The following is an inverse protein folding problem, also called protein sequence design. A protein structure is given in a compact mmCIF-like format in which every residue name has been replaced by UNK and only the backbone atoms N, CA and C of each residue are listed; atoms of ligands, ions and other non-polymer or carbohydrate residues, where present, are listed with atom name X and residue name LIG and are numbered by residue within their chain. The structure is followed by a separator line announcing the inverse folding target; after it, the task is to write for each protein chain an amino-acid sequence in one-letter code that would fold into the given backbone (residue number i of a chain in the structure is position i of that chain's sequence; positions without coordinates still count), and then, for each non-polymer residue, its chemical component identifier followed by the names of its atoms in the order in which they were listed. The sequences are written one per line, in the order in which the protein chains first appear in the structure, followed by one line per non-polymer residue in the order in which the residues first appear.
data_IF_246558528624
#
_entry.id   IF_246558528624
#
_cell.length_a   1.000
_cell.length_b   1.000
_cell.length_c   1.000
_cell.angle_alpha   90.00
_cell.angle_beta   90.00
_cell.angle_gamma   90.00
#
_symmetry.space_group_name_H-M   'P 1'
#
loop_
_entity.id
_entity.type
_entity.pdbx_description
1 polymer ?
#
# COMPACT_ATOMS: atom_id res chain seq x y z
N UNK A 1 -5.41 -20.16 34.81
CA UNK A 1 -4.61 -19.28 33.72
C UNK A 1 -4.28 -18.56 34.37
N UNK A 2 -2.91 -18.28 34.59
CA UNK A 2 -2.04 -17.69 35.10
C UNK A 2 -2.26 -16.15 34.23
N UNK A 3 -2.10 -15.11 35.02
CA UNK A 3 -2.25 -13.46 34.42
C UNK A 3 -1.16 -13.18 33.59
N UNK A 4 -1.37 -12.50 32.88
CA UNK A 4 -0.26 -12.10 32.30
C UNK A 4 0.17 -10.71 32.24
N UNK A 5 1.48 -10.31 32.86
CA UNK A 5 1.88 -9.09 33.02
C UNK A 5 1.33 -7.83 31.87
N UNK A 6 1.53 -6.41 32.58
CA UNK A 6 0.90 -5.49 31.29
C UNK A 6 1.90 -5.67 30.23
N UNK A 7 3.16 -5.84 30.20
CA UNK A 7 3.96 -5.57 28.96
C UNK A 7 3.94 -7.04 28.16
N UNK A 8 3.67 -8.06 28.59
CA UNK A 8 3.11 -8.92 27.82
C UNK A 8 1.96 -9.02 26.83
N UNK A 9 0.97 -8.30 27.63
CA UNK A 9 -0.17 -7.50 27.26
C UNK A 9 -0.41 -6.81 26.03
N UNK A 10 0.69 -5.72 26.37
CA UNK A 10 1.00 -4.51 25.15
C UNK A 10 1.28 -5.42 24.00
N UNK A 11 2.33 -6.40 24.28
CA UNK A 11 3.28 -6.94 23.01
C UNK A 11 2.30 -8.10 22.30
N UNK A 12 1.82 -8.63 23.15
CA UNK A 12 0.73 -9.94 21.91
C UNK A 12 -0.64 -8.81 21.66
N UNK A 13 -0.92 -7.78 22.03
CA UNK A 13 -1.83 -7.09 21.05
C UNK A 13 -0.81 -5.95 20.12
N UNK A 14 -0.32 -5.57 20.23
CA UNK A 14 1.12 -5.44 19.06
C UNK A 14 1.09 -6.30 17.99
N UNK A 15 1.38 -7.77 18.71
CA UNK A 15 1.47 -8.44 17.45
C UNK A 15 0.43 -8.92 16.84
N UNK A 16 -0.98 -8.65 17.21
CA UNK A 16 -2.43 -8.60 16.65
C UNK A 16 -2.70 -7.88 15.91
N UNK A 17 -2.48 -6.45 16.14
CA UNK A 17 -2.75 -5.38 15.79
C UNK A 17 -1.78 -5.13 14.11
N UNK A 18 -0.41 -5.72 13.91
CA UNK A 18 0.44 -6.33 13.35
C UNK A 18 -0.24 -7.20 12.31
N UNK A 19 -0.93 -8.18 12.73
CA UNK A 19 -1.42 -9.73 12.15
C UNK A 19 -2.54 -9.31 11.14
N UNK A 20 -3.18 -7.74 11.75
CA UNK A 20 -4.82 -7.66 11.08
C UNK A 20 -4.16 -7.12 9.78
N UNK A 21 -3.28 -5.92 9.72
CA UNK A 21 -2.73 -5.78 8.60
C UNK A 21 -2.11 -6.54 7.71
N UNK A 22 -2.15 -5.64 6.19
CA UNK A 22 -1.69 -7.10 5.11
C UNK A 22 -0.17 -6.76 5.26
N UNK A 23 0.32 -7.44 4.45
CA UNK A 23 1.94 -7.39 4.53
C UNK A 23 2.50 -6.54 3.21
N UNK A 24 1.57 -5.89 2.66
CA UNK A 24 2.34 -4.77 1.84
C UNK A 24 1.62 -3.50 2.44
N UNK A 25 1.08 -3.40 3.61
CA UNK A 25 0.45 -2.07 4.42
C UNK A 25 1.88 -1.94 5.58
N UNK A 26 2.35 -3.32 6.07
CA UNK A 26 3.25 -3.22 6.90
C UNK A 26 4.21 -3.06 6.29
N UNK A 27 4.93 -3.03 5.17
CA UNK A 27 6.04 -2.79 5.00
C UNK A 27 6.10 -1.22 4.35
N UNK A 28 4.74 -0.56 3.87
CA UNK A 28 4.92 0.75 3.87
C UNK A 28 4.63 1.55 5.01
N UNK A 29 4.09 1.03 6.22
CA UNK A 29 4.18 1.85 7.26
C UNK A 29 5.37 1.65 8.00
N UNK A 30 6.61 0.50 8.16
CA UNK A 30 7.84 0.31 8.49
C UNK A 30 8.60 1.92 7.48
N UNK A 31 8.23 1.24 6.38
CA UNK A 31 9.37 2.38 6.00
C UNK A 31 8.99 4.06 6.43
N UNK A 32 7.57 4.39 6.39
CA UNK A 32 7.21 5.67 7.25
C UNK A 32 7.71 5.65 8.29
N UNK A 33 7.76 4.77 9.43
CA UNK A 33 8.60 4.66 10.63
C UNK A 33 9.61 5.18 10.65
N UNK A 34 11.07 4.18 9.69
CA UNK A 34 12.07 4.52 9.97
C UNK A 34 12.26 5.93 8.77
N UNK A 35 11.52 6.59 8.05
CA UNK A 35 11.44 7.81 7.82
C UNK A 35 11.54 8.93 8.94
N UNK A 36 10.52 9.12 10.14
CA UNK A 36 10.34 9.41 10.79
C UNK A 36 11.34 9.18 12.09
N UNK A 37 12.35 7.99 12.41
CA UNK A 37 13.26 7.75 13.42
C UNK A 37 14.24 8.11 12.80
N UNK A 38 15.01 8.70 11.43
CA UNK A 38 15.68 8.94 10.63
C UNK A 38 15.82 10.89 11.05
N UNK A 39 14.16 11.28 10.90
CA UNK A 39 14.00 12.71 10.53
C UNK A 39 14.35 13.11 12.60
N UNK A 40 13.65 12.39 13.36
CA UNK A 40 14.12 12.93 14.85
C UNK A 40 15.73 12.62 15.39
N UNK A 41 16.56 11.57 14.59
CA UNK A 41 17.62 11.48 14.67
C UNK A 41 18.81 12.66 14.53
N UNK A 42 17.89 13.17 12.62
CA UNK A 42 19.20 14.17 12.44
C UNK A 42 18.98 15.77 12.97
N UNK A 43 17.92 15.49 13.38
CA UNK A 43 17.55 17.01 14.04
C UNK A 43 17.46 16.70 15.94
N UNK A 44 18.32 16.04 16.28
CA UNK A 44 17.58 15.74 17.22
C UNK A 44 16.67 16.35 18.49
N UNK A 45 15.56 15.28 17.40
CA UNK A 45 14.31 15.58 18.45
C UNK A 45 14.03 14.16 18.69
N UNK A 46 13.54 14.18 19.80
CA UNK A 46 12.43 12.89 20.77
C UNK A 46 11.89 12.41 19.47
N UNK A 47 11.58 10.52 20.22
CA UNK A 47 11.06 10.18 19.01
C UNK A 47 9.74 10.37 19.52
N UNK A 48 8.85 10.52 20.59
CA UNK A 48 7.55 10.77 21.35
C UNK A 48 7.42 12.05 20.26
N UNK A 49 6.19 11.65 19.18
CA UNK A 49 5.21 12.27 18.65
C UNK A 49 4.60 12.97 19.29
N UNK A 50 4.93 14.49 19.20
CA UNK A 50 3.79 15.70 19.73
C UNK A 50 3.60 16.92 18.64
N UNK A 51 2.60 18.07 18.82
CA UNK A 51 2.20 18.05 17.44
C UNK A 51 2.91 19.08 16.88
N UNK A 52 4.08 19.57 17.66
CA UNK A 52 5.66 20.27 16.69
C UNK A 52 6.04 19.33 16.38
N UNK A 53 6.63 18.14 17.00
CA UNK A 53 7.22 17.11 16.25
C UNK A 53 6.48 16.10 15.11
N UNK A 54 5.30 16.28 15.25
CA UNK A 54 4.63 15.55 13.62
C UNK A 54 4.62 17.12 12.56
N UNK A 55 4.56 18.57 13.14
CA UNK A 55 4.37 19.30 12.42
C UNK A 55 5.88 19.90 11.54
N UNK A 56 6.98 19.21 12.21
CA UNK A 56 7.97 19.87 11.34
C UNK A 56 8.46 18.64 10.61
N UNK A 57 8.07 17.38 11.09
CA UNK A 57 8.01 16.52 9.74
C UNK A 57 7.24 16.96 8.78
N UNK A 58 6.04 17.17 8.86
CA UNK A 58 5.37 17.13 7.56
C UNK A 58 6.23 18.52 7.02
N UNK A 59 6.98 20.00 7.35
CA UNK A 59 7.03 20.63 6.89
C UNK A 59 8.65 20.18 6.06
N UNK A 60 9.25 19.73 6.52
CA UNK A 60 10.73 18.68 6.01
C UNK A 60 10.27 17.99 5.01
N UNK A 61 9.45 16.75 5.06
CA UNK A 61 9.10 15.84 4.05
C UNK A 61 8.48 16.18 3.08
N UNK A 62 7.61 17.23 3.52
CA UNK A 62 6.95 18.06 2.30
C UNK A 62 7.71 18.82 1.33
N UNK A 63 9.18 19.11 1.72
CA UNK A 63 10.21 19.52 0.57
C UNK A 63 10.72 18.32 -0.37
N UNK A 64 10.45 17.22 0.10
CA UNK A 64 11.71 16.08 -0.62
C UNK A 64 10.01 15.35 -1.45
N UNK A 65 8.76 15.09 -0.93
CA UNK A 65 7.72 14.30 -1.82
C UNK A 65 6.58 14.81 -1.92
N UNK A 66 5.90 14.40 -2.43
CA UNK A 66 4.52 15.37 -2.37
C UNK A 66 3.60 15.04 -1.32
N UNK A 67 3.14 16.41 -0.71
CA UNK A 67 2.19 16.47 0.46
C UNK A 67 1.07 15.17 1.02
N UNK A 68 0.72 14.30 -0.08
CA UNK A 68 -0.24 13.47 -0.02
C UNK A 68 0.78 12.45 0.65
N UNK A 69 1.80 12.03 0.20
CA UNK A 69 2.62 10.95 0.22
C UNK A 69 2.66 11.24 1.88
N UNK A 70 3.44 11.98 2.59
CA UNK A 70 3.64 12.60 3.57
C UNK A 70 2.18 12.28 4.71
N UNK A 71 1.13 12.80 4.43
CA UNK A 71 0.06 12.24 5.24
C UNK A 71 -0.29 10.68 5.15
N UNK A 72 -0.11 9.86 4.14
CA UNK A 72 0.14 8.13 4.17
C UNK A 72 1.49 8.05 5.25
N UNK A 73 2.14 8.40 5.41
CA UNK A 73 3.45 8.35 6.00
C UNK A 73 2.94 8.63 8.04
N UNK A 74 2.34 9.94 7.86
CA UNK A 74 1.74 10.24 9.36
C UNK A 74 0.70 9.45 9.80
N UNK A 75 -0.18 8.18 8.26
CA UNK A 75 -0.71 7.83 9.02
C UNK A 75 -0.08 6.25 8.83
N UNK A 76 1.25 6.01 8.95
CA UNK A 76 1.53 4.45 8.97
C UNK A 76 2.55 4.93 10.21
N UNK A 77 3.12 5.98 10.32
CA UNK A 77 3.70 6.67 11.92
C UNK A 77 2.73 6.36 13.42
N UNK A 78 1.49 6.93 12.60
CA UNK A 78 0.41 6.49 14.19
C UNK A 78 0.32 5.06 14.04
N UNK A 79 0.53 4.25 13.10
CA UNK A 79 0.13 3.04 13.55
C UNK A 79 0.71 2.19 13.95
N UNK A 80 2.30 2.56 14.13
CA UNK A 80 3.32 1.62 14.55
C UNK A 80 3.66 2.09 15.74
N UNK A 81 3.66 3.35 16.16
CA UNK A 81 3.43 4.37 17.60
C UNK A 81 3.05 4.01 18.38
N UNK A 82 1.25 3.71 18.08
CA UNK A 82 0.31 4.03 18.86
C UNK A 82 0.49 2.77 19.73
N UNK A 83 0.84 1.62 20.03
CA UNK A 83 1.02 0.74 20.97
C UNK A 83 1.97 1.49 22.12
N UNK A 84 3.06 2.05 22.22
CA UNK A 84 4.20 3.08 23.20
C UNK A 84 3.11 4.68 23.33
N UNK A 85 2.99 5.49 22.24
CA UNK A 85 1.93 6.44 22.34
C UNK A 85 0.92 6.47 22.25
N UNK A 86 -0.49 6.02 23.37
CA UNK A 86 -1.91 6.09 22.61
C UNK A 86 -2.39 7.40 22.38
N UNK A 87 -1.89 8.28 22.43
CA UNK A 87 -2.46 9.77 22.25
C UNK A 87 -2.11 9.90 20.58
N UNK A 88 -1.28 9.67 20.34
CA UNK A 88 -0.43 10.00 18.71
C UNK A 88 -1.87 9.97 17.73
N UNK A 89 -2.50 9.38 17.54
CA UNK A 89 -3.56 10.06 16.55
C UNK A 89 -4.20 11.12 16.90
N UNK A 90 -4.63 11.26 18.67
CA UNK A 90 -5.17 12.61 18.69
C UNK A 90 -3.90 14.22 18.56
N UNK A 91 -2.88 13.54 18.87
CA UNK A 91 -1.67 14.58 18.33
C UNK A 91 -1.83 14.92 16.53
N UNK A 92 -2.08 13.79 16.08
CA UNK A 92 -1.97 13.88 14.60
C UNK A 92 -2.75 14.53 13.67
N UNK A 93 -3.93 14.55 14.36
CA UNK A 93 -5.15 15.07 14.10
C UNK A 93 -5.38 16.50 14.97
N UNK A 94 -4.27 17.29 15.60
CA UNK A 94 -4.60 18.27 16.22
C UNK A 94 -4.70 19.37 15.04
N UNK A 95 -5.20 20.36 15.23
CA UNK A 95 -5.23 21.82 14.75
C UNK A 95 -3.89 22.06 13.88
N UNK A 96 -2.86 22.33 14.81
CA UNK A 96 -1.85 22.24 14.22
C UNK A 96 -0.55 21.77 13.08
N UNK A 97 -1.26 19.96 13.35
CA UNK A 97 -0.37 19.14 12.41
C UNK A 97 -1.22 19.30 11.41
N UNK A 98 -2.66 19.36 11.35
CA UNK A 98 -3.94 19.42 9.84
C UNK A 98 -3.85 20.92 9.18
N UNK A 99 -3.35 21.75 10.15
CA UNK A 99 -3.43 23.29 9.15
C UNK A 99 -1.61 23.18 8.61
N UNK A 100 -0.75 22.89 8.62
CA UNK A 100 0.94 22.38 8.44
C UNK A 100 0.35 21.33 6.80
N UNK A 101 -0.30 20.09 7.57
CA UNK A 101 -0.54 19.54 6.00
C UNK A 101 -0.89 20.14 4.74
N UNK A 102 -1.95 21.03 5.05
CA UNK A 102 -2.71 21.76 4.67
C UNK A 102 -1.88 22.91 3.83
N UNK A 103 -1.35 23.34 4.06
CA UNK A 103 -0.49 24.61 3.97
C UNK A 103 0.72 23.72 3.07
N UNK A 104 1.36 22.56 3.25
CA UNK A 104 2.48 22.17 2.58
C UNK A 104 1.75 21.58 1.32
N UNK A 105 0.60 21.14 1.38
CA UNK A 105 -0.46 20.96 0.38
C UNK A 105 -0.71 21.85 -0.79
N UNK A 106 -0.92 23.52 -0.09
CA UNK A 106 -0.88 24.69 -1.14
C UNK A 106 0.26 24.76 -1.70
N UNK A 107 1.22 24.55 -0.94
CA UNK A 107 2.60 25.15 -1.35
C UNK A 107 3.30 24.08 -2.33
N UNK A 108 3.32 22.70 -1.93
CA UNK A 108 3.86 21.56 -2.37
C UNK A 108 3.63 20.40 -3.16
N UNK A 109 1.83 20.68 -3.24
CA UNK A 109 1.01 20.15 -4.22
C UNK A 109 1.19 20.19 -5.57
N UNK A 110 1.65 18.62 -5.56
CA UNK A 110 1.60 18.29 -7.64
C UNK A 110 0.46 18.13 -8.43
N UNK A 111 -0.16 18.56 -9.07
CA UNK A 111 -1.30 17.55 -9.88
C UNK A 111 -1.30 16.09 -9.99
N UNK A 112 -2.66 15.57 -9.68
CA UNK A 112 -2.30 13.89 -10.22
C UNK A 112 -1.80 13.87 -11.76
N UNK A 113 -1.20 13.33 -12.14
CA UNK A 113 -0.30 13.09 -13.26
C UNK A 113 -1.39 11.24 -13.47
N UNK A 114 -2.04 11.04 -14.30
CA UNK A 114 -3.16 10.30 -14.54
C UNK A 114 -2.38 9.59 -16.27
N UNK A 115 -1.97 7.76 -16.27
CA UNK A 115 -1.93 7.56 -17.02
C UNK A 115 -3.58 7.66 -18.04
N UNK A 116 -2.97 7.58 -18.99
CA UNK A 116 -4.02 7.38 -20.15
C UNK A 116 -4.86 5.94 -20.27
N UNK A 117 -6.31 5.91 -19.96
CA UNK A 117 -7.27 4.64 -19.88
C UNK A 117 -6.56 4.00 -21.15
N UNK A 118 -6.23 2.13 -20.66
CA UNK A 118 -6.27 1.24 -21.83
C UNK A 118 -8.07 0.99 -22.51
N UNK A 119 -8.03 1.22 -24.19
CA UNK A 119 -9.02 1.17 -24.85
C UNK A 119 -9.12 -0.33 -25.47
N UNK A 120 -10.21 -0.52 -25.63
CA UNK A 120 -10.52 -1.80 -26.96
C UNK A 120 -9.59 -1.89 -28.23
N UNK A 121 -9.35 -0.19 -28.76
CA UNK A 121 -8.28 -0.45 -29.99
C UNK A 121 -7.19 -0.81 -29.55
N UNK A 122 -6.86 -0.15 -28.20
CA UNK A 122 -5.09 -0.54 -27.75
C UNK A 122 -5.14 -2.46 -27.53
N UNK A 123 -6.35 -2.66 -27.26
CA UNK A 123 -6.43 -4.41 -26.71
C UNK A 123 -6.59 -4.84 -28.36
N UNK A 124 -6.68 -4.37 -29.40
CA UNK A 124 -6.74 -5.16 -30.65
C UNK A 124 -5.20 -4.93 -31.58
N UNK A 125 -4.42 -3.45 -31.01
CA UNK A 125 -3.19 -3.49 -31.39
C UNK A 125 -2.08 -4.88 -30.87
N UNK A 126 -2.51 -5.02 -29.77
CA UNK A 126 -1.97 -6.05 -28.87
C UNK A 126 -2.10 -7.46 -29.44
N UNK A 127 -3.36 -7.81 -29.56
CA UNK A 127 -3.69 -8.97 -30.04
C UNK A 127 -3.55 -9.55 -31.43
N UNK A 128 -3.34 -8.00 -32.50
CA UNK A 128 -3.29 -8.15 -33.86
C UNK A 128 -1.56 -8.34 -33.66
N UNK A 129 -0.68 -8.14 -32.57
CA UNK A 129 0.53 -8.18 -33.07
C UNK A 129 1.39 -9.35 -32.45
N UNK A 130 0.40 -10.26 -31.66
CA UNK A 130 0.98 -11.24 -30.69
C UNK A 130 0.00 -12.31 -31.31
N UNK A 131 -0.88 -12.19 -32.85
CA UNK A 131 -1.56 -13.38 -32.78
C UNK A 131 -0.84 -14.50 -33.62
N UNK A 132 0.02 -14.61 -34.19
CA UNK A 132 0.99 -15.64 -34.86
C UNK A 132 2.15 -15.87 -34.05
N UNK A 133 1.93 -15.41 -32.32
CA UNK A 133 3.21 -16.02 -31.83
C UNK A 133 3.20 -17.38 -30.97
N UNK A 134 3.75 -17.84 -31.23
CA UNK A 134 4.62 -19.39 -30.17
C UNK A 134 4.68 -19.13 -29.09
N UNK A 135 5.05 -17.89 -28.81
CA UNK A 135 5.78 -17.88 -27.27
C UNK A 135 5.07 -17.73 -25.98
N UNK A 136 5.35 -18.61 -25.36
CA UNK A 136 4.62 -18.50 -24.10
C UNK A 136 4.29 -17.59 -23.00
N UNK A 137 5.53 -16.92 -23.19
CA UNK A 137 5.47 -15.25 -22.34
C UNK A 137 4.30 -14.48 -22.94
N UNK A 138 4.49 -14.48 -24.65
CA UNK A 138 3.88 -13.51 -25.25
C UNK A 138 1.89 -13.76 -25.73
N UNK A 139 1.86 -15.20 -25.17
CA UNK A 139 0.58 -15.65 -25.05
C UNK A 139 -0.10 -15.14 -23.51
N UNK A 140 1.01 -15.47 -22.52
CA UNK A 140 0.71 -15.23 -20.60
C UNK A 140 0.66 -13.82 -21.15
N UNK A 141 1.05 -12.97 -21.93
CA UNK A 141 0.90 -11.52 -21.39
C UNK A 141 -0.48 -11.00 -22.38
N UNK A 142 -0.83 -11.91 -22.80
CA UNK A 142 -1.88 -11.57 -23.85
C UNK A 142 -2.95 -11.38 -23.01
N UNK A 143 -3.26 -12.86 -22.60
CA UNK A 143 -3.87 -13.28 -21.44
C UNK A 143 -4.53 -13.11 -19.99
N UNK A 144 -3.25 -12.25 -19.64
CA UNK A 144 -3.60 -11.00 -18.51
C UNK A 144 -3.60 -10.08 -18.49
N UNK A 145 -3.35 -9.39 -20.08
CA UNK A 145 -4.00 -8.06 -20.27
C UNK A 145 -5.11 -7.95 -20.27
N UNK A 146 -6.24 -9.18 -21.09
CA UNK A 146 -7.17 -8.98 -21.24
C UNK A 146 -8.33 -9.56 -20.35
N UNK A 147 -7.65 -10.84 -19.38
CA UNK A 147 -8.18 -10.74 -17.79
C UNK A 147 -8.40 -9.79 -17.54
N UNK A 148 -7.30 -8.85 -16.98
CA UNK A 148 -6.81 -7.44 -16.41
C UNK A 148 -7.77 -6.73 -16.63
N UNK A 149 -8.33 -6.28 -17.92
CA UNK A 149 -9.05 -5.63 -18.84
C UNK A 149 -10.24 -5.96 -18.47
N UNK A 150 -10.94 -7.27 -19.30
CA UNK A 150 -12.30 -7.50 -18.55
C UNK A 150 -12.91 -7.90 -17.80
N UNK A 151 -11.88 -8.64 -16.51
CA UNK A 151 -12.08 -8.58 -15.31
C UNK A 151 -11.76 -7.66 -14.43
N UNK A 152 -11.73 -6.38 -14.73
CA UNK A 152 -11.25 -4.80 -14.00
C UNK A 152 -9.81 -5.33 -12.92
N UNK A 153 -9.53 -6.31 -12.85
CA UNK A 153 -8.47 -6.70 -12.52
C UNK A 153 -7.22 -6.22 -11.87
N UNK A 154 -6.79 -5.84 -10.82
CA UNK A 154 -5.44 -5.07 -10.54
C UNK A 154 -4.54 -5.77 -10.66
N UNK A 155 -3.38 -5.60 -10.93
CA UNK A 155 -2.08 -6.15 -11.53
C UNK A 155 -1.80 -7.26 -10.23
N UNK A 156 -1.79 -6.79 -9.21
CA UNK A 156 -1.63 -7.27 -7.89
C UNK A 156 -2.05 -8.64 -8.14
N UNK A 157 -3.45 -9.34 -8.49
CA UNK A 157 -4.16 -10.40 -8.74
C UNK A 157 -3.87 -11.04 -9.51
N UNK A 158 -3.25 -10.49 -11.13
CA UNK A 158 -2.52 -11.48 -11.85
C UNK A 158 -1.42 -11.95 -11.92
N UNK A 159 -0.54 -11.34 -11.28
CA UNK A 159 0.59 -11.74 -11.33
C UNK A 159 1.44 -11.83 -10.09
N UNK A 160 1.85 -12.80 -10.46
CA UNK A 160 3.20 -13.35 -8.74
C UNK A 160 4.01 -12.33 -8.71
N UNK A 161 4.24 -11.65 -7.21
CA UNK A 161 5.14 -10.32 -6.69
C UNK A 161 6.71 -10.98 -6.64
N UNK A 162 7.46 -10.01 -7.13
CA UNK A 162 8.41 -10.59 -7.63
C UNK A 162 9.04 -10.58 -5.86
N UNK A 163 8.17 -9.47 -5.13
CA UNK A 163 9.09 -9.43 -4.14
C UNK A 163 8.60 -10.78 -2.98
N UNK A 164 9.57 -12.39 -2.50
CA UNK A 164 9.44 -13.11 -2.02
C UNK A 164 8.22 -12.71 -0.17
N UNK A 165 8.32 -11.47 0.37
CA UNK A 165 8.05 -10.73 1.63
C UNK A 165 6.68 -10.97 1.28
N UNK A 166 5.95 -10.57 -0.01
CA UNK A 166 4.42 -10.07 -0.35
C UNK A 166 3.70 -11.74 -1.46
N UNK A 167 4.74 -12.40 -1.49
CA UNK A 167 3.83 -13.97 -2.34
C UNK A 167 2.88 -14.44 -1.06
N UNK A 168 1.82 -14.60 -1.71
CA UNK A 168 0.35 -15.25 -0.41
C UNK A 168 0.41 -16.41 -1.84
N UNK A 169 0.14 -17.44 -1.35
CA UNK A 169 -0.34 -18.88 -2.11
C UNK A 169 -2.02 -18.75 -2.48
N UNK A 170 -2.42 -18.40 -0.67
CA UNK A 170 -3.72 -18.13 -0.75
C UNK A 170 -4.63 -16.74 -1.62
N UNK A 171 -3.94 -16.25 -2.77
CA UNK A 171 -4.05 -15.08 -3.19
C UNK A 171 -3.88 -15.14 -4.62
N UNK A 172 -3.53 -16.62 -4.95
CA UNK A 172 -3.30 -17.23 -6.14
C UNK A 172 -4.23 -17.27 -7.03
N UNK A 173 -4.82 -17.29 -8.29
CA UNK A 173 -5.96 -18.04 -9.26
C UNK A 173 -5.51 -19.04 -9.77
N UNK A 174 -6.43 -20.03 -9.29
CA UNK A 174 -5.84 -21.25 -9.43
C UNK A 174 -6.55 -21.70 -11.13
N UNK A 175 -5.42 -22.56 -11.87
CA UNK A 175 -5.92 -22.71 -13.34
C UNK A 175 -6.81 -23.28 -13.65
N UNK A 176 -6.93 -24.77 -12.54
CA UNK A 176 -7.52 -25.80 -12.46
C UNK A 176 -9.21 -24.76 -12.12
N UNK A 177 -9.57 -23.78 -11.97
CA UNK A 177 -10.86 -23.24 -11.39
C UNK A 177 -11.09 -22.69 -12.97
N UNK A 178 -11.11 -22.61 -14.42
CA UNK A 178 -11.27 -22.40 -15.28
C UNK A 178 -12.40 -22.82 -15.42
N UNK A 179 -13.30 -22.18 -15.75
CA UNK A 179 -14.23 -22.66 -16.56
C UNK A 179 -14.79 -21.94 -17.86
N UNK A 180 -15.41 -22.69 -18.77
CA UNK A 180 -15.67 -21.84 -20.02
C UNK A 180 -17.15 -22.09 -20.47
N UNK A 181 -17.46 -20.79 -20.79
CA UNK A 181 -18.79 -20.75 -21.23
C UNK A 181 -18.80 -20.10 -22.99
N UNK A 182 -20.34 -20.28 -23.21
CA UNK A 182 -20.78 -20.00 -24.62
C UNK A 182 -19.89 -18.37 -25.18
N UNK A 183 -20.13 -17.27 -24.13
CA UNK A 183 -19.47 -16.01 -24.31
C UNK A 183 -18.52 -15.48 -23.24
N UNK A 184 -17.40 -16.81 -22.86
CA UNK A 184 -16.31 -15.89 -22.45
C UNK A 184 -15.76 -17.52 -21.43
N UNK A 185 -15.06 -17.01 -20.53
CA UNK A 185 -14.87 -17.91 -19.20
C UNK A 185 -14.53 -17.07 -18.41
N UNK A 186 -14.56 -17.85 -16.90
CA UNK A 186 -14.64 -17.84 -15.83
C UNK A 186 -13.93 -18.53 -14.94
N UNK A 187 -12.95 -17.89 -14.00
CA UNK A 187 -12.58 -18.53 -12.77
C UNK A 187 -12.78 -18.40 -11.34
N UNK A 188 -12.28 -19.09 -10.04
CA UNK A 188 -12.52 -18.78 -8.87
C UNK A 188 -11.39 -17.86 -8.00
N UNK A 189 -11.71 -16.75 -7.95
CA UNK A 189 -10.83 -15.80 -6.98
C UNK A 189 -10.65 -16.16 -5.64
N UNK A 190 -9.67 -16.32 -5.07
CA UNK A 190 -9.56 -16.40 -3.92
C UNK A 190 -9.99 -15.85 -3.01
N UNK A 191 -10.49 -16.24 -1.70
CA UNK A 191 -11.03 -15.20 -0.61
C UNK A 191 -9.96 -14.15 -0.14
N UNK A 192 -10.49 -12.60 0.02
CA UNK A 192 -9.69 -11.39 0.25
C UNK A 192 -10.25 -11.67 1.57
N UNK A 193 -9.13 -11.55 2.70
CA UNK A 193 -9.56 -11.39 4.12
C UNK A 193 -10.72 -11.88 4.56
#
# INVERSE_FOLDING_TARGET
REPWTLERLISERAIALGSALAEGSHNSYSSALQSYLAFCKSHDRPVEPTEDTLSFYVVYMARHINPSSVQSYLSGICSQLEPYYPLIRQTRNSALVSRTLKGCKALYGKPVSRKAPLSVSDLEKVTSHYAGSDSHDDRLFVAQLLCGFFGLMRLGKLCWSDKKNLQDWRQVILRHTVSWFDNGFGFLLPGHK
#
